data_IF_301200820286
#
_entry.id   IF_301200820286
#
_cell.length_a   1.000
_cell.length_b   1.000
_cell.length_c   1.000
_cell.angle_alpha   90.00
_cell.angle_beta   90.00
_cell.angle_gamma   90.00
#
_symmetry.space_group_name_H-M   'P 1'
#
loop_
_entity.id
_entity.type
_entity.pdbx_description
1 polymer ?
#
# COMPACT_ATOMS: atom_id res chain seq x y z
N UNK A 1 7.55 0.84 5.08
CA UNK A 1 7.42 2.11 5.55
C UNK A 1 8.20 3.35 5.32
N UNK A 2 7.28 3.97 3.86
CA UNK A 2 7.64 5.37 3.21
C UNK A 2 7.53 6.16 3.84
N UNK A 3 8.77 6.72 4.90
CA UNK A 3 8.76 8.44 5.35
C UNK A 3 8.49 9.51 4.52
N UNK A 4 7.11 9.98 4.66
CA UNK A 4 6.89 11.14 3.83
C UNK A 4 7.82 12.44 4.79
N UNK A 5 8.43 13.62 4.10
CA UNK A 5 9.27 14.51 4.83
C UNK A 5 8.36 15.15 5.59
N UNK A 6 9.42 15.97 6.94
CA UNK A 6 9.33 16.92 8.00
C UNK A 6 9.59 17.82 7.35
N UNK A 7 8.10 19.13 7.81
CA UNK A 7 8.23 20.48 7.49
C UNK A 7 8.35 20.81 8.59
N UNK A 8 9.46 22.11 8.43
CA UNK A 8 9.65 23.06 9.42
C UNK A 8 10.33 24.36 8.81
N UNK A 9 9.15 25.40 9.00
CA UNK A 9 9.69 26.95 8.50
C UNK A 9 10.61 27.40 8.73
N UNK A 10 11.25 28.37 7.49
CA UNK A 10 12.33 29.14 7.75
C UNK A 10 12.60 30.49 9.01
N UNK A 11 13.73 30.54 9.34
CA UNK A 11 14.24 31.89 9.39
C UNK A 11 14.58 32.32 10.92
N UNK A 12 16.20 32.42 11.56
CA UNK A 12 16.38 33.34 12.65
C UNK A 12 17.54 33.72 11.97
N UNK A 13 17.64 34.81 11.40
CA UNK A 13 19.40 35.98 11.42
C UNK A 13 20.21 35.39 12.43
N UNK A 14 20.98 34.81 12.44
CA UNK A 14 22.32 35.16 13.01
C UNK A 14 23.37 36.21 12.53
N UNK A 15 23.16 37.38 12.47
CA UNK A 15 24.41 38.33 12.21
C UNK A 15 26.04 37.88 12.61
N UNK A 16 26.35 37.41 11.89
CA UNK A 16 27.96 37.29 12.75
C UNK A 16 28.04 35.69 11.97
N UNK A 17 27.82 35.13 11.02
CA UNK A 17 28.01 33.93 10.44
C UNK A 17 29.16 33.74 9.26
N UNK A 18 30.43 33.67 9.59
CA UNK A 18 31.78 33.60 8.32
C UNK A 18 31.55 32.76 7.36
N UNK A 19 31.55 32.72 5.85
CA UNK A 19 31.51 31.53 4.97
C UNK A 19 31.83 30.47 5.97
N UNK A 20 31.38 28.97 5.10
CA UNK A 20 32.00 27.78 5.20
C UNK A 20 33.65 28.07 4.53
N UNK A 21 33.64 28.17 3.36
CA UNK A 21 35.15 28.83 2.86
C UNK A 21 36.28 29.52 4.07
N UNK A 22 35.82 30.72 4.35
CA UNK A 22 36.17 31.77 5.43
C UNK A 22 36.71 30.74 6.50
N UNK A 23 35.65 30.21 7.21
CA UNK A 23 35.84 28.87 8.39
C UNK A 23 36.83 28.17 8.12
N UNK A 24 36.69 27.35 6.77
CA UNK A 24 37.91 26.46 6.73
C UNK A 24 39.33 26.64 5.97
N UNK A 25 39.14 27.94 5.81
CA UNK A 25 40.36 28.84 5.73
C UNK A 25 41.60 29.32 6.79
N UNK A 26 40.33 29.93 7.85
CA UNK A 26 40.69 30.20 9.32
C UNK A 26 41.10 29.10 9.70
N UNK A 27 40.84 27.99 10.02
CA UNK A 27 41.45 26.81 10.86
C UNK A 27 42.60 26.19 9.61
N UNK A 28 43.05 25.92 8.91
CA UNK A 28 44.17 25.76 8.08
C UNK A 28 45.55 27.31 8.38
N UNK A 29 44.89 28.18 8.61
CA UNK A 29 45.66 29.14 8.94
C UNK A 29 46.05 28.76 10.51
N UNK A 30 45.10 28.68 11.45
CA UNK A 30 45.42 28.54 12.65
C UNK A 30 47.08 28.09 13.16
N UNK A 31 48.35 28.31 13.40
CA UNK A 31 49.68 27.98 13.97
C UNK A 31 49.09 27.08 15.17
N UNK A 32 49.16 25.43 14.54
CA UNK A 32 49.38 24.21 15.98
C UNK A 32 48.58 23.21 15.37
N UNK A 33 48.17 23.11 13.74
CA UNK A 33 47.31 22.01 13.56
C UNK A 33 48.13 21.82 12.54
N UNK A 34 49.10 20.25 12.53
CA UNK A 34 49.53 19.74 11.51
C UNK A 34 48.30 18.92 11.00
N UNK A 35 48.49 19.22 9.78
CA UNK A 35 47.01 18.92 8.89
C UNK A 35 48.41 18.32 7.70
N UNK A 36 47.87 16.65 7.26
CA UNK A 36 48.76 16.55 6.24
C UNK A 36 48.61 17.47 5.07
N UNK A 37 50.07 17.73 4.92
CA UNK A 37 50.37 18.46 3.20
C UNK A 37 49.11 17.79 1.94
N UNK A 38 49.06 16.64 1.86
CA UNK A 38 47.84 16.11 0.82
C UNK A 38 46.26 16.49 1.11
N UNK A 39 46.17 16.24 1.82
CA UNK A 39 44.89 17.14 2.84
C UNK A 39 44.35 18.50 2.79
N UNK A 40 45.77 19.30 2.96
CA UNK A 40 45.84 20.77 2.52
C UNK A 40 46.02 21.09 1.28
N UNK A 41 46.89 20.63 0.65
CA UNK A 41 46.42 20.83 -1.00
C UNK A 41 45.18 20.72 -1.25
N UNK A 42 44.47 19.76 -1.14
CA UNK A 42 43.15 19.31 -1.84
C UNK A 42 42.21 20.38 -1.26
N UNK A 43 42.00 20.70 0.28
CA UNK A 43 41.29 22.16 0.44
C UNK A 43 41.76 23.12 0.05
N UNK A 44 42.78 23.25 0.01
CA UNK A 44 43.35 24.48 -0.75
C UNK A 44 43.30 24.80 -2.58
N UNK A 45 42.82 23.93 -3.27
CA UNK A 45 42.60 23.69 -4.35
C UNK A 45 40.66 23.92 -4.85
N UNK A 46 40.15 22.97 -3.62
CA UNK A 46 39.23 23.61 -3.72
C UNK A 46 38.56 24.55 -3.79
N UNK A 47 39.28 25.32 -2.53
CA UNK A 47 39.02 26.92 -2.20
C UNK A 47 38.98 27.44 -3.05
N UNK A 48 40.47 27.33 -4.31
CA UNK A 48 40.69 28.27 -5.09
C UNK A 48 39.42 28.48 -6.52
N UNK A 49 38.43 27.49 -6.48
CA UNK A 49 37.67 26.71 -7.78
C UNK A 49 36.54 28.36 -7.08
N UNK A 50 36.52 29.38 -7.83
CA UNK A 50 35.51 30.49 -7.91
C UNK A 50 34.26 30.11 -7.63
N UNK A 51 33.64 29.37 -8.16
CA UNK A 51 32.03 29.23 -8.36
C UNK A 51 31.27 28.81 -7.70
N UNK A 52 31.88 27.56 -6.50
CA UNK A 52 31.19 27.02 -5.52
C UNK A 52 32.22 25.95 -4.98
N UNK A 53 32.49 25.42 -3.87
CA UNK A 53 33.58 24.83 -3.76
C UNK A 53 32.59 24.09 -3.20
N UNK A 54 32.64 22.42 -4.28
CA UNK A 54 31.89 21.61 -3.91
C UNK A 54 33.16 20.88 -3.29
N UNK A 55 32.71 20.71 -1.44
CA UNK A 55 33.26 19.19 -0.97
C UNK A 55 32.46 18.50 -0.28
N UNK A 56 33.50 17.18 -0.70
CA UNK A 56 32.63 15.82 -0.52
C UNK A 56 32.81 15.54 0.58
N UNK A 57 31.82 14.76 1.28
CA UNK A 57 31.60 14.83 2.25
C UNK A 57 32.97 13.76 3.33
N UNK A 58 33.43 12.99 2.47
CA UNK A 58 34.47 12.52 3.17
C UNK A 58 35.74 13.13 3.63
N UNK A 59 36.02 13.74 2.55
CA UNK A 59 36.94 14.99 2.63
C UNK A 59 36.82 15.59 3.69
N UNK A 60 35.06 16.02 4.57
CA UNK A 60 35.21 16.88 5.68
C UNK A 60 34.69 16.04 6.96
N UNK A 61 34.71 15.15 6.61
CA UNK A 61 34.46 13.90 7.63
C UNK A 61 36.31 13.64 8.51
N UNK A 62 37.24 13.38 6.84
CA UNK A 62 39.11 13.43 7.56
C UNK A 62 39.33 14.38 7.81
N UNK A 63 39.10 15.46 7.39
CA UNK A 63 39.23 16.92 7.97
C UNK A 63 39.23 16.96 9.42
N UNK A 64 37.65 16.63 9.75
CA UNK A 64 37.11 16.98 10.92
C UNK A 64 38.03 15.75 12.43
N UNK A 65 38.09 14.70 11.52
CA UNK A 65 38.60 13.54 12.51
C UNK A 65 39.83 14.15 12.38
N UNK A 66 40.71 14.67 12.23
CA UNK A 66 42.22 15.32 12.50
C UNK A 66 41.89 16.31 13.22
N UNK A 67 41.19 17.36 13.02
CA UNK A 67 41.13 18.40 14.37
C UNK A 67 40.74 17.52 15.51
N UNK A 68 39.86 16.75 15.81
CA UNK A 68 39.20 16.16 17.20
C UNK A 68 40.42 15.27 17.36
N UNK A 69 41.31 14.58 16.61
CA UNK A 69 42.67 13.60 17.23
C UNK A 69 43.61 15.22 17.57
N UNK A 70 44.02 16.16 17.19
CA UNK A 70 44.49 17.13 17.68
C UNK A 70 44.34 18.14 18.66
N UNK A 71 43.02 17.57 18.91
CA UNK A 71 42.26 17.86 20.63
C UNK A 71 41.60 19.45 20.43
N UNK A 72 41.42 19.47 19.05
CA UNK A 72 40.53 20.87 18.89
C UNK A 72 39.18 20.66 18.97
N UNK A 73 38.33 21.64 20.08
CA UNK A 73 36.81 21.22 20.59
C UNK A 73 35.83 21.71 18.99
N UNK A 74 36.06 21.39 18.04
CA UNK A 74 35.10 21.67 16.95
C UNK A 74 34.34 20.40 16.44
N UNK A 75 32.44 20.97 16.00
CA UNK A 75 31.92 20.36 16.27
C UNK A 75 31.41 20.18 14.23
N UNK A 76 31.12 18.87 13.60
CA UNK A 76 30.88 18.75 12.78
C UNK A 76 29.86 19.86 11.76
N UNK A 77 28.57 19.89 12.65
CA UNK A 77 27.59 20.53 12.71
C UNK A 77 28.08 22.22 12.52
N UNK A 78 29.02 22.70 13.07
CA UNK A 78 29.59 23.76 12.97
C UNK A 78 30.20 24.56 11.51
N UNK A 79 31.10 22.81 11.09
CA UNK A 79 31.39 23.24 9.26
C UNK A 79 29.96 23.11 8.70
N UNK A 80 29.16 22.47 8.62
CA UNK A 80 27.82 22.57 7.67
C UNK A 80 26.95 23.50 7.71
N UNK A 81 26.66 24.31 9.30
CA UNK A 81 25.69 25.48 9.05
C UNK A 81 25.41 26.02 8.13
N UNK A 82 26.17 26.60 7.11
CA UNK A 82 25.94 27.21 6.23
C UNK A 82 26.69 26.53 4.91
N UNK A 83 26.33 25.68 4.89
CA UNK A 83 26.71 24.81 3.79
C UNK A 83 25.65 24.05 2.83
N UNK A 84 25.62 24.19 1.78
CA UNK A 84 24.96 24.23 0.86
C UNK A 84 24.95 22.65 0.25
N UNK A 85 23.48 21.75 0.24
CA UNK A 85 24.08 20.29 -0.21
C UNK A 85 23.50 20.36 -1.36
N UNK A 86 24.33 19.74 -2.54
CA UNK A 86 24.10 19.10 -3.28
C UNK A 86 23.87 17.69 -4.14
N UNK A 87 22.71 17.77 -3.95
CA UNK A 87 22.47 16.16 -4.15
C UNK A 87 22.07 16.17 -6.33
N UNK A 88 22.52 14.85 -6.22
CA UNK A 88 22.56 14.84 -7.53
C UNK A 88 21.52 14.68 -8.49
N UNK A 89 20.57 15.21 -9.32
CA UNK A 89 19.39 14.91 -9.49
C UNK A 89 19.42 13.42 -10.49
N UNK A 90 18.37 12.85 -9.58
CA UNK A 90 17.94 11.87 -10.02
C UNK A 90 17.28 11.47 -11.29
N UNK A 91 17.97 11.17 -12.64
CA UNK A 91 17.32 10.70 -13.85
C UNK A 91 16.34 10.03 -13.74
N UNK A 92 14.99 10.35 -14.13
CA UNK A 92 14.09 10.03 -14.01
C UNK A 92 13.82 8.88 -15.25
N UNK A 93 13.86 7.62 -15.56
CA UNK A 93 13.83 6.53 -16.83
C UNK A 93 12.87 7.54 -17.84
N UNK A 94 13.21 7.77 -19.44
CA UNK A 94 12.05 7.66 -19.93
C UNK A 94 10.60 6.70 -19.61
N UNK A 95 10.14 7.51 -19.56
CA UNK A 95 8.16 6.85 -19.79
C UNK A 95 7.67 6.16 -20.89
N UNK A 96 7.65 4.69 -20.47
CA UNK A 96 6.81 3.70 -21.56
C UNK A 96 6.18 4.20 -21.81
N UNK A 97 5.60 3.99 -23.15
CA UNK A 97 4.25 4.70 -24.20
C UNK A 97 3.32 3.82 -24.22
N UNK A 98 3.76 2.31 -23.58
CA UNK A 98 2.33 1.75 -23.74
C UNK A 98 1.84 2.02 -22.01
N UNK A 99 2.82 1.96 -21.13
CA UNK A 99 2.20 2.99 -19.51
C UNK A 99 1.31 4.48 -19.97
N UNK A 100 2.07 5.21 -20.72
CA UNK A 100 1.40 6.32 -21.21
C UNK A 100 0.03 6.01 -21.65
N UNK A 101 -0.28 5.58 -22.38
CA UNK A 101 -1.41 5.26 -23.24
C UNK A 101 -2.54 4.30 -22.18
N UNK A 102 -1.90 3.55 -21.08
CA UNK A 102 -2.44 2.85 -20.51
C UNK A 102 -3.10 3.87 -19.25
N UNK A 103 -2.48 5.04 -18.98
CA UNK A 103 -2.73 5.82 -17.92
C UNK A 103 -3.82 6.55 -18.69
N UNK A 104 -3.60 7.52 -19.98
CA UNK A 104 -4.87 8.10 -20.72
C UNK A 104 -5.92 7.54 -20.73
N UNK A 105 -6.30 6.06 -20.89
CA UNK A 105 -7.41 5.44 -20.90
C UNK A 105 -7.47 4.75 -19.41
N UNK A 106 -7.13 4.55 -18.39
CA UNK A 106 -7.76 5.13 -17.25
C UNK A 106 -8.12 6.45 -16.62
N UNK A 107 -7.15 7.63 -17.32
CA UNK A 107 -8.15 8.70 -17.08
C UNK A 107 -9.28 8.64 -17.53
N UNK A 108 -8.92 8.71 -18.91
CA UNK A 108 -10.69 8.51 -19.47
C UNK A 108 -11.81 8.00 -19.14
N UNK A 109 -11.48 6.91 -18.40
CA UNK A 109 -12.59 5.78 -18.15
C UNK A 109 -12.76 6.59 -16.49
N UNK A 110 -12.14 6.98 -15.87
CA UNK A 110 -12.74 7.91 -14.46
C UNK A 110 -13.19 8.80 -14.45
N UNK A 111 -12.89 9.76 -15.36
CA UNK A 111 -13.54 10.90 -16.29
C UNK A 111 -14.94 10.87 -16.66
N UNK A 112 -15.25 9.53 -17.77
CA UNK A 112 -16.62 9.47 -18.43
C UNK A 112 -17.22 8.59 -17.12
N UNK A 113 -16.72 7.95 -16.01
CA UNK A 113 -17.94 7.46 -14.78
C UNK A 113 -17.92 8.26 -13.87
N UNK A 114 -17.07 9.36 -13.76
CA UNK A 114 -17.73 10.85 -12.53
C UNK A 114 -18.51 11.48 -13.38
N UNK A 115 -18.47 11.55 -14.82
CA UNK A 115 -19.39 12.28 -16.10
C UNK A 115 -20.61 11.94 -15.99
N UNK A 116 -20.58 10.75 -15.70
CA UNK A 116 -21.82 9.82 -15.64
C UNK A 116 -22.65 9.75 -14.40
N UNK A 117 -22.02 10.14 -13.47
CA UNK A 117 -22.59 10.08 -11.97
C UNK A 117 -23.16 11.38 -11.78
N UNK A 118 -22.24 12.64 -12.36
CA UNK A 118 -22.39 13.84 -12.06
C UNK A 118 -23.98 14.17 -12.76
N UNK A 119 -24.06 13.20 -14.33
CA UNK A 119 -25.24 13.77 -15.23
C UNK A 119 -26.10 12.56 -15.20
N UNK A 120 -26.42 11.57 -13.76
CA UNK A 120 -27.05 10.84 -13.75
C UNK A 120 -28.49 11.34 -13.63
N UNK A 121 -29.08 11.81 -13.00
CA UNK A 121 -29.54 12.81 -12.27
C UNK A 121 -30.47 13.60 -13.65
N UNK A 122 -29.42 13.61 -14.80
CA UNK A 122 -30.84 14.33 -15.58
C UNK A 122 -30.92 13.35 -16.51
N UNK A 123 -30.83 12.29 -16.85
CA UNK A 123 -31.09 11.12 -17.88
C UNK A 123 -32.23 10.12 -16.92
N UNK A 124 -33.55 10.32 -16.46
CA UNK A 124 -34.10 9.10 -15.64
C UNK A 124 -34.42 8.39 -16.74
N UNK A 125 -34.44 7.95 -17.99
CA UNK A 125 -34.84 7.12 -18.60
C UNK A 125 -33.63 6.18 -18.76
N UNK A 126 -32.64 6.80 -19.07
CA UNK A 126 -31.20 5.41 -18.54
C UNK A 126 -30.79 4.81 -17.36
N UNK A 127 -31.15 5.84 -16.85
CA UNK A 127 -31.37 5.28 -15.16
C UNK A 127 -32.16 4.02 -14.61
N UNK A 128 -33.29 3.98 -15.10
CA UNK A 128 -34.10 3.00 -14.85
C UNK A 128 -33.58 1.45 -15.20
N UNK A 129 -33.32 1.56 -16.52
CA UNK A 129 -32.95 0.00 -16.85
C UNK A 129 -31.44 0.16 -16.65
N UNK A 130 -30.17 1.02 -16.20
CA UNK A 130 -29.03 0.23 -15.48
C UNK A 130 -29.19 0.09 -13.75
N UNK A 131 -30.41 0.91 -13.29
CA UNK A 131 -30.00 0.29 -11.76
C UNK A 131 -30.92 -1.21 -11.92
N UNK A 132 -32.16 -1.54 -12.49
CA UNK A 132 -32.39 -3.24 -12.40
C UNK A 132 -31.14 -4.12 -12.43
N UNK A 133 -29.93 -3.79 -13.75
CA UNK A 133 -29.16 -4.24 -13.76
C UNK A 133 -28.29 -4.01 -12.67
N UNK A 134 -27.76 -3.02 -12.25
CA UNK A 134 -26.71 -2.58 -11.38
C UNK A 134 -27.12 -3.40 -9.54
N UNK A 135 -28.43 -3.42 -9.65
CA UNK A 135 -29.39 -4.37 -8.20
C UNK A 135 -28.78 -5.89 -8.93
N UNK A 136 -29.40 -6.12 -10.27
CA UNK A 136 -28.99 -7.79 -10.52
C UNK A 136 -27.43 -8.55 -9.95
N UNK A 137 -26.39 -6.89 -10.35
CA UNK A 137 -24.89 -7.60 -9.81
C UNK A 137 -24.51 -8.14 -8.44
N UNK A 138 -25.23 -6.45 -7.69
CA UNK A 138 -25.45 -6.66 -6.13
C UNK A 138 -26.57 -8.24 -5.72
N UNK A 139 -27.23 -7.74 -6.28
CA UNK A 139 -28.10 -9.31 -5.56
C UNK A 139 -27.50 -10.52 -6.39
N UNK A 140 -26.86 -10.67 -7.10
CA UNK A 140 -26.28 -11.90 -7.45
C UNK A 140 -25.24 -12.17 -6.27
N UNK A 141 -24.13 -11.31 -6.20
CA UNK A 141 -23.40 -10.99 -5.25
C UNK A 141 -24.06 -11.34 -3.85
N UNK A 142 -24.86 -10.82 -3.02
CA UNK A 142 -25.83 -11.64 -2.09
C UNK A 142 -26.27 -12.79 -1.90
N UNK A 143 -26.27 -13.19 -3.59
CA UNK A 143 -27.76 -14.85 -3.61
C UNK A 143 -26.27 -15.63 -3.79
N UNK A 144 -25.29 -15.00 -3.89
CA UNK A 144 -24.31 -16.51 -3.98
C UNK A 144 -24.51 -17.61 -2.95
N UNK A 145 -24.39 -16.51 -1.13
CA UNK A 145 -24.52 -17.21 -0.57
C UNK A 145 -25.50 -18.17 -0.26
N UNK A 146 -26.74 -17.32 -0.61
CA UNK A 146 -27.82 -18.03 -0.44
C UNK A 146 -28.06 -19.50 -1.38
N UNK A 147 -27.37 -19.13 -2.54
CA UNK A 147 -27.54 -20.41 -3.57
C UNK A 147 -26.43 -21.56 -3.18
N UNK A 148 -25.35 -21.13 -2.37
CA UNK A 148 -24.49 -22.54 -1.94
C UNK A 148 -25.42 -23.03 -1.01
N UNK A 149 -25.63 -22.16 0.10
CA UNK A 149 -26.78 -23.07 1.19
C UNK A 149 -27.70 -23.94 0.74
N UNK A 150 -28.40 -23.30 0.09
CA UNK A 150 -29.75 -24.17 -0.80
C UNK A 150 -29.03 -25.10 -1.45
N UNK A 151 -28.02 -24.63 -2.17
CA UNK A 151 -27.71 -26.27 -2.86
C UNK A 151 -27.02 -27.25 -1.54
N UNK A 152 -26.29 -27.12 -0.63
CA UNK A 152 -25.74 -27.64 0.26
C UNK A 152 -26.66 -28.93 0.77
N UNK A 153 -27.96 -28.27 1.35
CA UNK A 153 -29.47 -28.57 1.81
C UNK A 153 -29.78 -29.80 0.30
N UNK A 154 -29.95 -29.41 -0.59
CA UNK A 154 -30.29 -30.09 -1.44
C UNK A 154 -29.15 -31.34 -1.64
N UNK A 155 -28.42 -31.47 -1.80
CA UNK A 155 -27.34 -32.42 -1.81
C UNK A 155 -27.00 -33.11 -1.03
N UNK A 156 -27.32 -32.83 0.29
CA UNK A 156 -27.55 -33.29 1.62
C UNK A 156 -28.63 -34.39 1.71
N UNK A 157 -30.20 -33.63 1.06
CA UNK A 157 -31.03 -34.61 1.36
C UNK A 157 -31.28 -35.50 0.39
N UNK A 158 -30.76 -35.20 -1.06
CA UNK A 158 -30.29 -36.02 -2.03
C UNK A 158 -29.47 -37.17 -1.72
N UNK A 159 -28.46 -37.06 -1.09
CA UNK A 159 -27.43 -38.07 -0.56
C UNK A 159 -27.60 -38.99 0.64
N UNK A 160 -28.39 -38.31 1.20
CA UNK A 160 -29.29 -39.14 2.38
C UNK A 160 -30.58 -40.29 1.83
N UNK A 161 -31.02 -39.57 0.64
CA UNK A 161 -32.21 -40.39 0.28
C UNK A 161 -32.01 -41.60 -0.92
N UNK A 162 -30.40 -41.20 -1.25
CA UNK A 162 -30.07 -42.51 -2.31
C UNK A 162 -29.01 -43.22 -1.14
N UNK A 163 -28.21 -42.71 -0.55
CA UNK A 163 -27.65 -43.66 0.79
C UNK A 163 -28.65 -44.87 1.56
N UNK A 164 -30.18 -44.05 1.92
CA UNK A 164 -30.66 -45.01 2.88
C UNK A 164 -31.37 -45.52 1.85
N UNK A 165 -31.98 -45.13 0.31
CA UNK A 165 -32.40 -46.66 -0.53
C UNK A 165 -31.22 -47.73 -0.62
N UNK A 166 -30.39 -47.32 -1.02
CA UNK A 166 -29.85 -48.00 -1.32
C UNK A 166 -28.73 -48.94 -0.13
N UNK A 167 -29.12 -48.63 1.09
CA UNK A 167 -28.50 -49.49 2.07
C UNK A 167 -29.81 -50.13 2.65
N UNK A 168 -31.33 -49.44 2.59
CA UNK A 168 -32.37 -50.43 2.40
C UNK A 168 -32.57 -52.01 1.85
N UNK A 169 -31.34 -51.79 0.45
CA UNK A 169 -31.57 -53.38 0.08
C UNK A 169 -31.26 -54.66 0.72
N UNK A 170 -30.04 -54.01 1.81
CA UNK A 170 -30.00 -55.15 2.56
C UNK A 170 -30.68 -55.56 3.48
N UNK A 171 -31.60 -54.74 4.26
CA UNK A 171 -32.12 -55.06 5.19
C UNK A 171 -33.65 -54.99 4.83
N UNK A 172 -34.41 -54.79 3.73
CA UNK A 172 -35.87 -55.20 3.08
C UNK A 172 -35.80 -55.42 1.62
N UNK A 173 -36.64 -56.74 1.35
CA UNK A 173 -36.08 -57.23 0.29
C UNK A 173 -37.61 -56.62 -0.59
N UNK A 174 -38.85 -55.57 -0.33
CA UNK A 174 -39.73 -55.29 -0.87
C UNK A 174 -39.04 -53.86 -1.05
N UNK A 175 -39.49 -53.41 -2.32
CA UNK A 175 -39.30 -51.86 -3.36
C UNK A 175 -39.80 -50.85 -2.66
N UNK A 176 -41.14 -51.00 -2.20
CA UNK A 176 -41.73 -49.72 -1.76
C UNK A 176 -41.56 -49.88 -0.09
N UNK A 177 -41.21 -50.59 0.63
CA UNK A 177 -40.42 -50.76 2.37
C UNK A 177 -39.22 -49.91 2.32
N UNK A 178 -38.95 -49.85 1.07
CA UNK A 178 -37.08 -49.02 0.71
C UNK A 178 -37.67 -48.07 0.47
N UNK A 179 -38.50 -47.66 0.13
CA UNK A 179 -38.84 -46.30 -0.73
C UNK A 179 -38.99 -45.43 0.75
N UNK A 180 -39.94 -46.32 1.14
CA UNK A 180 -40.64 -45.44 2.39
C UNK A 180 -39.91 -45.34 3.52
N UNK A 181 -38.58 -46.16 3.83
CA UNK A 181 -37.29 -46.30 4.80
C UNK A 181 -36.70 -44.64 4.44
N UNK A 182 -36.24 -44.90 3.05
CA UNK A 182 -35.49 -43.72 2.53
C UNK A 182 -35.99 -42.47 2.55
N UNK A 183 -37.26 -42.45 2.65
CA UNK A 183 -38.09 -40.83 2.67
C UNK A 183 -38.01 -40.74 4.36
N UNK A 184 -38.66 -41.40 4.88
CA UNK A 184 -38.18 -41.38 6.44
C UNK A 184 -37.12 -40.68 6.75
N UNK A 185 -35.72 -41.41 6.62
CA UNK A 185 -34.75 -40.64 6.85
C UNK A 185 -34.21 -39.16 6.03
N UNK A 186 -34.79 -39.06 4.80
CA UNK A 186 -34.39 -38.08 4.71
C UNK A 186 -35.08 -37.15 4.41
N UNK A 187 -36.35 -37.24 5.30
CA UNK A 187 -37.21 -36.24 5.88
C UNK A 187 -36.89 -35.55 7.23
N UNK A 188 -35.93 -36.51 7.98
CA UNK A 188 -35.53 -36.41 9.50
C UNK A 188 -34.14 -35.47 9.35
N UNK A 189 -33.33 -36.05 8.54
CA UNK A 189 -32.07 -35.14 7.99
C UNK A 189 -32.38 -33.64 7.27
N UNK A 190 -33.18 -34.12 6.38
CA UNK A 190 -34.03 -32.71 6.16
C UNK A 190 -34.34 -31.61 6.93
N UNK A 191 -35.16 -31.78 7.64
CA UNK A 191 -35.86 -31.36 9.15
C UNK A 191 -34.85 -30.29 9.88
N UNK A 192 -33.46 -31.48 9.96
CA UNK A 192 -31.81 -30.56 10.73
C UNK A 192 -31.47 -30.50 9.98
N UNK A 193 -31.22 -29.71 8.94
CA UNK A 193 -30.28 -29.01 7.90
C UNK A 193 -31.40 -28.16 7.83
N UNK A 194 -32.62 -27.57 7.65
CA UNK A 194 -33.88 -26.69 7.36
C UNK A 194 -33.52 -25.76 8.62
N UNK A 195 -33.92 -26.47 10.10
CA UNK A 195 -33.68 -25.83 10.80
C UNK A 195 -32.00 -25.09 11.25
N UNK A 196 -30.81 -25.72 10.75
CA UNK A 196 -29.70 -25.07 10.84
C UNK A 196 -29.81 -23.90 9.93
N UNK A 197 -30.31 -24.28 8.49
CA UNK A 197 -30.04 -22.85 8.12
C UNK A 197 -31.07 -22.41 8.44
N UNK A 198 -32.14 -22.40 8.91
CA UNK A 198 -33.22 -20.83 9.37
C UNK A 198 -32.57 -20.56 10.91
N UNK A 199 -32.12 -21.22 11.40
CA UNK A 199 -30.96 -20.62 12.55
C UNK A 199 -30.27 -19.52 12.22
N UNK A 200 -29.13 -20.23 10.73
CA UNK A 200 -28.21 -19.01 10.36
C UNK A 200 -28.45 -17.91 9.94
N UNK A 201 -29.89 -18.12 9.53
CA UNK A 201 -30.21 -17.18 8.55
C UNK A 201 -30.71 -15.57 9.49
N UNK A 202 -31.67 -16.29 10.66
CA UNK A 202 -31.94 -15.43 11.57
C UNK A 202 -30.58 -15.11 13.02
N UNK A 203 -29.00 -16.17 12.75
CA UNK A 203 -28.40 -15.34 13.42
C UNK A 203 -27.70 -14.54 12.77
N UNK A 204 -27.35 -14.38 11.43
CA UNK A 204 -27.17 -12.89 10.56
C UNK A 204 -28.39 -11.55 10.84
N UNK A 205 -29.14 -11.78 11.61
CA UNK A 205 -29.91 -10.49 11.82
C UNK A 205 -29.50 -10.69 13.20
N UNK A 206 -28.85 -10.91 14.46
CA UNK A 206 -28.99 -10.88 15.80
C UNK A 206 -27.69 -10.65 16.29
N UNK A 207 -26.86 -9.41 15.75
CA UNK A 207 -26.27 -8.39 16.35
C UNK A 207 -25.81 -7.05 16.01
N UNK A 208 -25.87 -6.26 17.20
CA UNK A 208 -25.96 -4.61 16.49
C UNK A 208 -24.43 -4.54 16.43
#
# INVERSE_FOLDING_TARGET
KRYCPVTFPLKRKYLGTSDPVTRVSKLLKKEGVSVPTELRKELEHIIEQEQSPILSFRTARTFHKYLQDNGQPFYLNELLEDSSLHLPKVETPPRNPVLVARLERIKAKLANEEYNRITRNVNSQVINRRETLADFGREVRSAKAAVITVFNFLVTVAATFACAYLGSQYIFTETTARVISAVIAASVVGLAELYVLVRTMEGELGEP
#
